data_IF_451846990132
#
_entry.id   IF_451846990132
#
_cell.length_a   1.000
_cell.length_b   1.000
_cell.length_c   1.000
_cell.angle_alpha   90.00
_cell.angle_beta   90.00
_cell.angle_gamma   90.00
#
_symmetry.space_group_name_H-M   'P 1'
#
loop_
_entity.id
_entity.type
_entity.pdbx_description
1 polymer ?
#
# COMPACT_ATOMS: atom_id res chain seq x y z
N UNK A 1 25.86 -4.04 -20.32
CA UNK A 1 25.19 -5.80 -19.61
C UNK A 1 23.73 -4.68 -19.66
N UNK A 2 22.74 -4.69 -20.41
CA UNK A 2 21.47 -4.65 -19.57
C UNK A 2 21.53 -4.62 -17.83
N UNK A 3 21.34 -3.91 -17.45
CA UNK A 3 21.03 -4.25 -15.93
C UNK A 3 19.48 -4.88 -15.71
N UNK A 4 19.37 -5.91 -15.17
CA UNK A 4 17.64 -6.45 -14.82
C UNK A 4 16.97 -5.90 -13.77
N UNK A 5 16.33 -4.28 -14.15
CA UNK A 5 15.44 -3.93 -13.57
C UNK A 5 14.27 -4.75 -12.87
N UNK A 6 14.33 -4.87 -11.75
CA UNK A 6 13.77 -5.86 -10.73
C UNK A 6 12.04 -5.31 -10.84
N UNK A 7 11.72 -4.00 -11.48
CA UNK A 7 10.53 -3.37 -11.54
C UNK A 7 10.12 -2.85 -12.97
N UNK A 8 11.40 -3.35 -14.12
CA UNK A 8 10.64 -3.77 -15.04
C UNK A 8 11.63 -4.55 -16.17
N UNK A 9 10.90 -5.71 -15.50
CA UNK A 9 11.84 -6.80 -16.15
C UNK A 9 11.84 -6.98 -17.55
N UNK A 10 13.14 -7.24 -18.52
CA UNK A 10 13.35 -7.34 -20.06
C UNK A 10 13.56 -8.51 -20.03
N UNK A 11 12.78 -8.92 -21.32
CA UNK A 11 13.18 -10.73 -22.24
C UNK A 11 14.56 -10.35 -22.66
N UNK A 12 15.18 -11.46 -23.08
CA UNK A 12 16.69 -11.82 -23.92
C UNK A 12 17.21 -11.06 -24.69
N UNK A 13 16.09 -10.37 -25.11
CA UNK A 13 15.59 -9.71 -26.74
C UNK A 13 15.53 -8.32 -26.90
N UNK A 14 15.45 -7.69 -25.11
CA UNK A 14 14.98 -6.25 -24.62
C UNK A 14 13.44 -5.99 -24.99
N UNK A 15 12.29 -7.19 -25.36
CA UNK A 15 11.18 -7.19 -24.76
C UNK A 15 10.51 -6.54 -23.78
N UNK A 16 9.66 -6.25 -23.24
CA UNK A 16 9.23 -5.87 -22.14
C UNK A 16 8.23 -6.67 -21.56
N UNK A 17 8.81 -6.93 -20.03
CA UNK A 17 8.18 -8.47 -19.62
C UNK A 17 7.59 -8.13 -17.95
N UNK A 18 6.20 -7.26 -18.22
CA UNK A 18 5.50 -7.41 -17.30
C UNK A 18 4.83 -8.23 -16.56
N UNK A 19 4.77 -9.28 -17.16
CA UNK A 19 4.01 -10.53 -16.32
C UNK A 19 5.36 -11.68 -15.48
N UNK A 20 6.63 -11.29 -15.75
CA UNK A 20 7.63 -10.98 -14.73
C UNK A 20 8.03 -10.79 -13.45
N UNK A 21 6.92 -9.23 -13.53
CA UNK A 21 6.90 -8.51 -12.24
C UNK A 21 6.37 -9.43 -11.16
N UNK A 22 7.18 -9.50 -9.73
CA UNK A 22 6.49 -10.08 -8.61
C UNK A 22 5.73 -9.14 -7.97
N UNK A 23 4.02 -9.76 -8.08
CA UNK A 23 2.94 -9.09 -7.41
C UNK A 23 2.58 -8.75 -6.03
N UNK A 24 3.49 -9.43 -5.19
CA UNK A 24 3.73 -8.60 -4.01
C UNK A 24 4.86 -7.62 -3.58
N UNK A 25 5.47 -7.62 -4.70
CA UNK A 25 6.32 -5.97 -4.54
C UNK A 25 5.35 -5.18 -5.06
N UNK A 26 5.06 -4.14 -4.45
CA UNK A 26 4.45 -3.25 -4.62
C UNK A 26 5.84 -2.24 -4.91
N UNK A 27 5.24 -1.37 -6.06
CA UNK A 27 6.11 -0.61 -7.03
C UNK A 27 6.10 0.77 -6.11
N UNK A 28 7.33 1.41 -6.25
CA UNK A 28 7.22 2.81 -5.64
C UNK A 28 6.62 3.91 -6.06
N UNK A 29 5.79 3.40 -7.47
CA UNK A 29 5.51 4.25 -8.65
C UNK A 29 3.96 5.23 -8.11
N UNK A 30 3.56 3.99 -6.92
CA UNK A 30 2.31 4.51 -6.18
C UNK A 30 1.85 5.55 -5.41
N UNK A 31 1.02 6.32 -5.72
CA UNK A 31 0.55 7.42 -4.76
C UNK A 31 0.78 7.53 -3.26
N UNK A 32 2.08 8.02 -2.26
CA UNK A 32 1.84 7.53 -1.29
C UNK A 32 0.74 7.93 -0.17
N UNK A 33 0.94 7.37 0.70
CA UNK A 33 -0.44 7.29 1.52
C UNK A 33 -0.40 8.91 1.94
N UNK A 34 -1.31 9.75 2.45
CA UNK A 34 -1.20 10.88 3.01
C UNK A 34 -0.99 10.47 4.33
N UNK A 35 -0.52 11.44 4.92
CA UNK A 35 0.45 11.61 6.31
C UNK A 35 -0.84 11.79 7.18
N UNK A 36 -0.94 11.11 8.44
CA UNK A 36 -2.20 11.28 9.25
C UNK A 36 -2.33 12.30 9.82
N UNK A 37 -1.21 13.45 9.83
CA UNK A 37 -1.19 14.12 10.03
C UNK A 37 -1.93 15.42 9.81
N UNK A 38 -2.09 15.29 8.29
CA UNK A 38 -2.63 15.80 7.37
C UNK A 38 -4.04 15.36 6.91
N UNK A 39 -4.91 14.46 7.62
CA UNK A 39 -6.20 14.14 7.48
C UNK A 39 -6.90 14.91 8.41
N UNK A 40 -8.18 15.30 8.19
CA UNK A 40 -9.31 15.97 9.51
C UNK A 40 -9.78 14.77 10.09
N UNK A 41 -9.40 15.16 11.43
CA UNK A 41 -9.91 14.25 12.68
C UNK A 41 -11.11 14.39 12.88
N UNK A 42 -12.02 13.54 11.81
CA UNK A 42 -13.56 13.29 11.56
C UNK A 42 -14.04 12.59 13.14
N UNK A 43 -13.43 12.04 13.80
CA UNK A 43 -13.72 11.16 15.10
C UNK A 43 -13.19 11.83 15.66
N UNK A 44 -14.22 11.60 17.66
CA UNK A 44 -13.68 12.07 18.73
C UNK A 44 -13.84 10.96 19.35
N UNK A 45 -14.27 10.61 19.22
CA UNK A 45 -15.31 9.31 19.30
C UNK A 45 -14.21 7.68 20.30
N UNK A 46 -14.39 8.02 21.60
CA UNK A 46 -13.92 6.71 22.00
C UNK A 46 -14.62 5.76 22.19
N UNK A 47 -13.71 4.01 22.59
CA UNK A 47 -14.71 2.93 23.03
C UNK A 47 -15.53 3.35 24.52
N UNK A 48 -15.45 4.16 24.78
CA UNK A 48 -16.14 4.68 26.26
C UNK A 48 -17.80 5.29 25.99
N UNK A 49 -17.57 6.22 24.59
CA UNK A 49 -18.76 7.16 24.02
C UNK A 49 -19.55 5.72 23.73
N UNK A 50 -19.38 4.70 23.31
CA UNK A 50 -20.09 3.46 23.06
C UNK A 50 -20.87 2.56 23.83
N UNK A 51 -22.61 2.40 23.84
CA UNK A 51 -23.09 1.92 24.69
C UNK A 51 -22.15 0.83 25.24
N UNK A 52 -22.67 -0.37 26.43
CA UNK A 52 -21.89 -1.60 27.31
C UNK A 52 -21.89 -2.78 26.45
N UNK A 53 -23.56 -2.52 25.91
CA UNK A 53 -23.48 -3.80 24.41
C UNK A 53 -22.63 -3.90 22.87
N UNK A 54 -22.54 -2.12 22.86
CA UNK A 54 -21.77 -2.20 21.99
C UNK A 54 -20.15 -2.18 21.71
N UNK A 55 -19.65 -2.32 23.12
CA UNK A 55 -18.18 -1.74 23.23
C UNK A 55 -17.79 -3.55 23.10
N UNK A 56 -16.61 -3.64 22.85
CA UNK A 56 -15.81 -4.57 22.12
C UNK A 56 -15.32 -5.12 23.64
N UNK A 57 -15.39 -5.99 23.79
CA UNK A 57 -15.07 -6.74 25.37
C UNK A 57 -14.29 -7.50 24.78
N UNK A 58 -12.55 -6.63 25.72
CA UNK A 58 -10.98 -7.13 25.27
C UNK A 58 -11.12 -8.44 25.91
#
# INVERSE_FOLDING_TARGET
MAENDPENPTGPLGDARPDKADPHKQNESGQKPEKLEDRPMVSTVTPEDYPEDQRAKG
#
